data_IF_873013032110
#
_entry.id   IF_873013032110
#
_cell.length_a   1.000
_cell.length_b   1.000
_cell.length_c   1.000
_cell.angle_alpha   90.00
_cell.angle_beta   90.00
_cell.angle_gamma   90.00
#
_symmetry.space_group_name_H-M   'P 1'
#
loop_
_entity.id
_entity.type
_entity.pdbx_description
1 polymer ?
#
# COMPACT_ATOMS: atom_id res chain seq x y z
N UNK A 1 -10.46 -10.70 12.52
CA UNK A 1 -9.47 -12.15 12.30
C UNK A 1 -9.09 -12.54 11.13
N UNK A 2 -8.07 -12.51 10.20
CA UNK A 2 -8.47 -12.86 8.53
C UNK A 2 -7.12 -12.11 7.67
N UNK A 3 -6.82 -11.11 8.58
CA UNK A 3 -5.59 -10.33 7.61
C UNK A 3 -4.12 -11.16 7.98
N UNK A 4 -3.84 -11.23 9.09
CA UNK A 4 -2.57 -12.07 9.31
C UNK A 4 -2.27 -13.29 8.73
N UNK A 5 -3.73 -13.85 8.15
CA UNK A 5 -3.56 -15.41 7.27
C UNK A 5 -3.37 -15.31 5.94
N UNK A 6 -4.29 -14.25 5.65
CA UNK A 6 -4.32 -13.66 4.46
C UNK A 6 -2.77 -13.32 4.18
N UNK A 7 -2.36 -11.94 5.04
CA UNK A 7 -1.49 -12.16 4.72
C UNK A 7 -0.03 -12.94 4.40
N UNK A 8 -0.25 -13.93 5.53
CA UNK A 8 1.05 -15.13 5.60
C UNK A 8 1.14 -15.79 4.10
N UNK A 9 -0.48 -15.90 3.95
CA UNK A 9 -0.97 -16.50 2.30
C UNK A 9 -0.29 -16.26 1.31
N UNK A 10 -0.11 -14.75 1.05
CA UNK A 10 -0.14 -14.03 0.15
C UNK A 10 1.54 -13.76 0.12
N UNK A 11 2.13 -13.95 1.23
CA UNK A 11 4.10 -13.96 1.44
C UNK A 11 4.28 -15.10 0.62
N UNK A 12 3.42 -16.05 0.79
CA UNK A 12 3.80 -17.51 0.29
C UNK A 12 3.69 -17.59 -1.15
N UNK A 13 2.72 -17.09 -1.70
CA UNK A 13 1.90 -17.43 -2.69
C UNK A 13 3.51 -16.43 -3.87
N UNK A 14 3.71 -15.07 -3.18
CA UNK A 14 4.72 -13.93 -4.12
C UNK A 14 6.61 -15.13 -4.12
N UNK A 15 6.63 -15.32 -2.74
CA UNK A 15 8.07 -16.03 -3.36
C UNK A 15 7.82 -17.14 -4.57
N UNK A 16 6.59 -18.10 -4.24
CA UNK A 16 6.18 -18.77 -5.77
C UNK A 16 6.25 -18.16 -6.62
N UNK A 17 5.72 -17.37 -7.02
CA UNK A 17 5.94 -16.20 -8.15
C UNK A 17 6.96 -15.98 -8.59
N UNK A 18 7.77 -15.36 -7.67
CA UNK A 18 9.22 -15.09 -7.50
C UNK A 18 10.35 -15.99 -7.96
N UNK A 19 9.99 -17.58 -7.55
CA UNK A 19 10.64 -18.48 -7.60
C UNK A 19 10.87 -18.79 -9.23
N UNK A 20 9.35 -18.84 -9.82
CA UNK A 20 9.12 -19.42 -11.38
C UNK A 20 9.88 -18.05 -12.08
N UNK A 21 9.46 -16.71 -11.83
CA UNK A 21 10.11 -15.69 -12.56
C UNK A 21 11.69 -15.38 -12.45
N UNK A 22 12.93 -16.66 -11.89
CA UNK A 22 13.76 -16.59 -11.36
C UNK A 22 14.29 -15.35 -10.84
N UNK A 23 13.64 -14.72 -10.04
CA UNK A 23 14.51 -13.55 -9.15
C UNK A 23 14.86 -11.93 -10.19
N UNK A 24 14.18 -11.82 -11.11
CA UNK A 24 14.43 -11.20 -12.33
C UNK A 24 14.22 -9.73 -12.02
N UNK A 25 12.87 -9.47 -10.98
CA UNK A 25 12.31 -8.31 -10.81
C UNK A 25 11.59 -8.16 -9.67
N UNK A 26 11.45 -6.92 -9.22
CA UNK A 26 10.28 -6.85 -7.80
C UNK A 26 9.14 -7.01 -8.58
N UNK A 27 8.04 -7.99 -7.50
CA UNK A 27 6.80 -7.99 -7.39
C UNK A 27 6.18 -7.25 -6.32
N UNK A 28 6.17 -6.04 -6.53
CA UNK A 28 4.74 -5.21 -5.66
C UNK A 28 3.24 -5.62 -5.81
N UNK A 29 2.83 -5.62 -4.74
CA UNK A 29 0.84 -6.22 -5.06
C UNK A 29 0.06 -5.04 -3.82
N UNK A 30 -1.13 -4.93 -4.19
CA UNK A 30 -1.57 -4.32 -3.28
C UNK A 30 -2.72 -5.44 -2.20
N UNK A 31 -3.20 -4.91 -0.98
CA UNK A 31 -3.91 -5.82 -0.83
C UNK A 31 -5.50 -5.20 -0.16
N UNK A 32 -6.35 -5.67 -0.48
CA UNK A 32 -7.61 -4.88 0.22
C UNK A 32 -8.50 -5.92 0.73
N UNK A 33 -8.75 -5.43 2.35
CA UNK A 33 -9.59 -6.65 3.24
C UNK A 33 -10.54 -5.58 3.38
N UNK A 34 -12.42 -6.00 3.49
CA UNK A 34 -13.46 -5.26 3.47
C UNK A 34 -13.73 -6.24 5.44
N UNK A 35 -13.86 -5.22 6.26
CA UNK A 35 -13.86 -5.84 7.75
C UNK A 35 -15.36 -6.11 7.68
N UNK A 36 -15.79 -7.39 8.57
CA UNK A 36 -16.96 -7.68 8.86
C UNK A 36 -17.64 -6.54 9.26
N UNK A 37 -19.34 -6.03 9.66
CA UNK A 37 -19.57 -4.81 9.68
C UNK A 37 -21.12 -5.20 9.29
N UNK A 38 -22.30 -4.54 10.94
CA UNK A 38 -23.69 -4.77 10.37
C UNK A 38 -24.26 -4.62 9.30
N UNK A 39 -25.34 -5.01 8.90
CA UNK A 39 -26.06 -4.82 8.06
C UNK A 39 -26.47 -3.10 7.79
N UNK A 40 -26.38 -2.41 8.61
CA UNK A 40 -26.69 -0.91 8.73
C UNK A 40 -25.38 0.02 8.70
N UNK A 41 -24.45 -0.09 8.36
CA UNK A 41 -22.97 0.57 8.11
C UNK A 41 -23.26 0.66 6.64
N UNK A 42 -23.12 2.62 6.92
CA UNK A 42 -23.36 3.46 5.33
C UNK A 42 -22.64 2.99 4.81
N UNK A 43 -20.89 2.66 5.05
CA UNK A 43 -19.83 2.41 3.98
C UNK A 43 -19.36 1.06 4.65
N UNK A 44 -18.63 0.35 3.80
CA UNK A 44 -17.56 -0.72 4.05
C UNK A 44 -16.52 -0.35 4.78
N UNK A 45 -16.05 -0.82 5.74
CA UNK A 45 -14.54 -0.38 6.08
C UNK A 45 -13.92 -1.54 5.51
N UNK A 46 -12.80 -0.96 5.46
CA UNK A 46 -11.18 -1.43 4.79
C UNK A 46 -10.36 -1.32 4.95
N UNK A 47 -9.39 -3.37 5.35
CA UNK A 47 -8.00 -2.59 5.30
C UNK A 47 -7.07 -2.66 4.26
N UNK A 48 -6.19 -1.91 3.96
CA UNK A 48 -5.55 -1.84 2.98
C UNK A 48 -4.44 -1.70 3.08
N UNK A 49 -3.18 -2.74 2.58
CA UNK A 49 -2.15 -3.14 2.86
C UNK A 49 -1.49 -2.99 1.76
N UNK A 50 -0.14 -3.33 1.72
CA UNK A 50 0.59 -3.83 0.39
C UNK A 50 1.90 -4.42 0.82
N UNK A 51 2.62 -5.56 -0.35
CA UNK A 51 3.58 -6.27 0.05
C UNK A 51 4.43 -6.09 -1.26
N UNK A 52 5.91 -6.30 -0.94
CA UNK A 52 6.87 -6.56 -1.82
C UNK A 52 7.69 -8.06 -1.82
N UNK A 53 7.94 -8.52 -2.77
CA UNK A 53 9.03 -9.36 -2.65
C UNK A 53 10.18 -9.23 -3.88
N UNK A 54 11.38 -9.01 -2.74
CA UNK A 54 12.33 -8.53 -3.76
C UNK A 54 13.42 -9.25 -4.99
N UNK A 55 14.01 -8.94 -5.23
CA UNK A 55 15.19 -9.76 -6.29
C UNK A 55 15.74 -10.91 -5.35
N UNK A 56 15.96 -10.86 -4.02
CA UNK A 56 16.71 -11.75 -3.66
C UNK A 56 15.80 -12.39 -2.73
N UNK A 57 14.59 -12.88 -3.10
CA UNK A 57 13.48 -13.30 -2.14
C UNK A 57 12.72 -12.80 -1.34
N UNK A 58 13.25 -12.02 -0.66
CA UNK A 58 12.52 -11.20 0.90
C UNK A 58 11.58 -10.55 0.89
N UNK A 59 10.98 -11.27 1.12
CA UNK A 59 9.11 -10.29 1.49
C UNK A 59 8.87 -9.83 2.21
N UNK A 60 8.56 -7.99 1.97
CA UNK A 60 8.01 -7.24 3.11
C UNK A 60 6.53 -7.16 3.09
N UNK A 61 5.80 -6.74 4.28
CA UNK A 61 4.65 -5.86 4.76
C UNK A 61 4.24 -4.96 5.33
N UNK A 62 3.22 -4.39 4.22
CA UNK A 62 3.03 -2.98 4.78
C UNK A 62 1.79 -3.70 6.30
N UNK A 63 1.47 -4.51 6.23
CA UNK A 63 0.14 -5.40 7.29
C UNK A 63 0.14 -4.37 8.71
N UNK A 64 0.99 -4.55 9.36
CA UNK A 64 1.47 -3.84 10.62
C UNK A 64 0.95 -2.22 10.56
N UNK A 65 1.81 -1.83 9.60
CA UNK A 65 0.99 -0.09 9.40
C UNK A 65 -0.26 -0.03 8.47
N UNK A 66 -0.83 -1.13 8.11
CA UNK A 66 -2.08 -1.23 7.28
C UNK A 66 -3.24 0.11 7.39
N UNK A 67 -3.42 0.66 6.47
CA UNK A 67 -4.12 1.93 6.35
C UNK A 67 -5.71 1.04 6.94
N UNK A 68 -6.66 1.81 7.84
CA UNK A 68 -8.20 1.62 7.63
C UNK A 68 -8.56 2.72 6.83
N UNK A 69 -10.27 2.42 6.50
CA UNK A 69 -10.84 3.37 5.71
C UNK A 69 -12.04 2.93 5.32
N UNK A 70 -12.79 4.23 5.19
CA UNK A 70 -14.53 4.57 4.53
C UNK A 70 -14.36 4.55 3.68
N UNK A 71 -14.16 3.97 2.13
CA UNK A 71 -14.11 4.64 1.24
C UNK A 71 -15.32 5.16 0.58
N UNK A 72 -15.36 6.60 0.21
CA UNK A 72 -16.39 7.15 -0.46
C UNK A 72 -16.74 5.98 -1.71
N UNK A 73 -15.49 6.28 -2.95
CA UNK A 73 -15.68 5.31 -4.07
C UNK A 73 -14.35 4.51 -4.18
N UNK A 74 -14.66 3.23 -5.16
CA UNK A 74 -13.10 2.47 -5.08
C UNK A 74 -12.56 2.73 -5.99
N UNK A 75 -13.10 3.06 -6.95
CA UNK A 75 -12.27 3.55 -8.19
C UNK A 75 -11.20 4.63 -8.32
N UNK A 76 -10.34 4.40 -8.96
CA UNK A 76 -8.83 5.37 -9.27
C UNK A 76 -7.55 4.71 -8.23
N UNK A 77 -8.05 3.59 -7.14
CA UNK A 77 -7.17 3.45 -6.11
C UNK A 77 -6.36 2.78 -6.13
N UNK A 78 -6.11 2.05 -7.24
CA UNK A 78 -5.12 1.66 -7.73
C UNK A 78 -3.75 2.33 -8.86
N UNK A 79 -4.60 3.01 -9.48
CA UNK A 79 -3.55 3.82 -10.12
C UNK A 79 -2.74 4.64 -9.02
N UNK A 80 -3.67 5.31 -7.91
CA UNK A 80 -3.00 6.45 -7.08
C UNK A 80 -2.30 5.64 -6.12
N UNK A 81 -2.32 4.23 -5.53
CA UNK A 81 -1.10 3.29 -5.12
C UNK A 81 -0.35 3.50 -5.85
N UNK A 82 -0.30 3.28 -7.38
CA UNK A 82 1.26 2.77 -7.88
C UNK A 82 1.67 4.35 -8.04
N UNK A 83 1.09 5.47 -8.34
CA UNK A 83 1.70 6.59 -8.18
C UNK A 83 2.24 7.23 -7.23
N UNK A 84 1.69 6.82 -5.94
CA UNK A 84 2.14 7.13 -4.51
C UNK A 84 3.52 6.07 -4.39
N UNK A 85 3.83 4.59 -4.72
CA UNK A 85 4.90 3.83 -4.82
C UNK A 85 5.94 4.19 -5.69
N UNK A 86 5.83 5.25 -7.40
CA UNK A 86 6.58 5.95 -7.93
C UNK A 86 7.02 6.75 -7.43
N UNK A 87 6.24 7.80 -6.75
CA UNK A 87 6.60 9.18 -5.84
C UNK A 87 7.53 8.69 -4.94
N UNK A 88 7.28 7.51 -4.30
CA UNK A 88 8.02 7.05 -3.09
C UNK A 88 9.36 6.55 -3.48
N UNK A 89 9.24 5.98 -4.42
CA UNK A 89 11.09 5.36 -4.87
C UNK A 89 11.49 6.94 -5.68
N UNK A 90 11.03 7.31 -6.68
CA UNK A 90 11.52 8.61 -6.84
C UNK A 90 11.99 9.62 -6.45
N UNK A 91 11.37 9.92 -5.69
CA UNK A 91 11.67 11.41 -4.41
C UNK A 91 13.07 10.89 -3.53
N UNK A 92 14.15 9.75 -3.66
CA UNK A 92 15.29 9.30 -3.32
C UNK A 92 16.19 9.65 -3.75
N UNK A 93 17.35 10.63 -3.40
CA UNK A 93 18.46 10.55 -3.92
C UNK A 93 19.70 9.51 -4.40
N UNK A 94 19.57 9.13 -5.68
CA UNK A 94 20.50 8.21 -5.76
C UNK A 94 19.97 8.31 -8.34
N UNK A 95 21.23 7.79 -8.83
CA UNK A 95 20.97 7.46 -10.36
C UNK A 95 19.75 7.08 -10.78
N UNK A 96 19.57 8.25 -11.75
CA UNK A 96 17.50 7.99 -12.51
C UNK A 96 17.84 6.47 -13.24
N UNK A 97 19.18 6.06 -13.32
CA UNK A 97 19.09 4.91 -14.42
C UNK A 97 19.05 3.23 -13.76
N UNK A 98 18.14 3.21 -14.44
CA UNK A 98 18.01 1.67 -13.48
C UNK A 98 17.02 1.47 -12.20
N UNK A 99 16.27 0.83 -11.76
CA UNK A 99 15.80 0.37 -10.62
C UNK A 99 16.72 0.61 -9.93
N UNK A 100 17.64 1.38 -8.83
CA UNK A 100 18.44 1.07 -7.92
C UNK A 100 17.90 -0.59 -7.11
N UNK A 101 18.98 -1.13 -6.53
CA UNK A 101 18.62 -1.94 -5.16
C UNK A 101 18.18 -1.91 -4.10
N UNK A 102 17.06 -0.80 -4.20
CA UNK A 102 16.33 0.33 -3.40
C UNK A 102 16.42 -1.21 -2.10
N UNK A 103 17.09 -0.51 -0.85
CA UNK A 103 16.54 -0.83 0.82
C UNK A 103 15.39 -1.11 0.66
N UNK A 104 15.60 -2.29 1.59
CA UNK A 104 13.84 -2.80 2.50
C UNK A 104 12.83 -1.75 3.02
N UNK A 105 13.76 -0.93 3.43
CA UNK A 105 13.17 0.06 3.86
C UNK A 105 12.60 1.35 3.58
N UNK A 106 13.13 1.61 2.33
CA UNK A 106 12.79 2.45 1.17
C UNK A 106 11.37 1.66 0.47
N UNK A 107 11.31 0.75 0.26
CA UNK A 107 10.36 -0.28 -0.45
C UNK A 107 9.17 -0.03 0.31
N UNK A 108 9.55 -0.29 1.86
CA UNK A 108 8.40 0.12 2.87
C UNK A 108 7.56 1.09 2.55
N UNK A 109 8.67 2.30 3.20
CA UNK A 109 7.99 3.52 3.11
C UNK A 109 7.48 4.04 1.46
N UNK A 110 7.93 3.46 0.75
CA UNK A 110 7.03 3.83 -0.74
C UNK A 110 5.80 3.04 -0.70
N UNK A 111 5.25 1.27 -0.21
CA UNK A 111 4.59 0.75 0.00
C UNK A 111 3.47 1.64 0.48
N UNK A 112 3.78 2.05 1.98
CA UNK A 112 2.96 2.60 2.75
C UNK A 112 2.61 4.22 1.84
N UNK A 113 3.18 5.21 0.99
CA UNK A 113 2.94 6.39 0.64
C UNK A 113 2.06 5.66 -0.34
N UNK A 114 2.13 4.88 -1.27
CA UNK A 114 0.73 3.92 -2.19
C UNK A 114 -0.26 3.71 -1.34
N UNK A 115 -0.23 2.95 -0.12
CA UNK A 115 -1.14 2.83 0.54
C UNK A 115 -2.16 3.68 0.83
N UNK A 116 -1.68 5.13 1.57
CA UNK A 116 -2.20 6.12 1.71
C UNK A 116 -2.59 6.93 1.35
N UNK A 117 -1.75 7.44 -0.24
CA UNK A 117 -2.28 8.19 -1.87
C UNK A 117 -3.52 7.57 -1.65
N UNK A 118 -3.73 6.26 -2.32
CA UNK A 118 -4.68 5.43 -2.68
C UNK A 118 -6.23 5.61 -1.74
N UNK A 119 -5.82 5.42 -0.37
CA UNK A 119 -6.56 5.96 0.99
C UNK A 119 -7.42 7.60 0.44
N UNK A 120 -6.25 8.44 0.51
CA UNK A 120 -6.81 9.67 0.40
C UNK A 120 -7.91 9.54 -1.08
N UNK A 121 -7.19 8.79 -2.01
CA UNK A 121 -8.01 9.15 -3.15
C UNK A 121 -9.65 8.89 -3.19
N UNK A 122 -9.50 7.75 -2.56
CA UNK A 122 -11.04 6.83 -2.14
C UNK A 122 -12.05 7.64 -1.49
N UNK A 123 -11.23 9.49 -0.97
CA UNK A 123 -12.45 10.48 -0.07
C UNK A 123 -12.52 10.70 -1.11
N UNK A 124 -12.49 10.97 -2.22
CA UNK A 124 -12.92 11.75 -3.28
C UNK A 124 -13.90 10.51 -4.17
N UNK A 125 -15.23 11.55 -4.77
CA UNK A 125 -15.87 10.83 -5.91
C UNK A 125 -14.85 11.06 -7.24
N UNK A 126 -15.10 10.47 -8.36
CA UNK A 126 -14.79 10.62 -9.58
C UNK A 126 -13.20 9.81 -9.93
N UNK A 127 -12.43 9.85 -11.43
CA UNK A 127 -11.54 9.21 -11.49
C UNK A 127 -10.47 9.93 -10.77
N UNK A 128 -10.54 11.02 -11.09
CA UNK A 128 -9.24 11.88 -10.71
C UNK A 128 -9.07 12.41 -9.04
N UNK A 129 -8.07 12.77 -8.14
CA UNK A 129 -8.49 13.64 -6.81
C UNK A 129 -6.75 14.17 -7.02
N UNK A 130 -7.06 15.78 -6.50
CA UNK A 130 -6.37 16.30 -6.51
C UNK A 130 -5.91 16.38 -4.55
N UNK A 131 -4.37 15.00 -4.51
CA UNK A 131 -3.87 15.24 -3.49
C UNK A 131 -2.77 16.04 -3.43
N UNK A 132 -2.41 16.80 -2.55
CA UNK A 132 -1.31 17.45 -2.15
C UNK A 132 -0.32 16.67 -1.82
N UNK A 133 1.26 17.08 -1.67
CA UNK A 133 1.88 16.25 -1.04
C UNK A 133 2.41 16.40 0.07
N UNK A 134 2.06 17.98 0.86
CA UNK A 134 1.71 18.21 2.46
C UNK A 134 0.42 17.22 2.78
N UNK A 135 -0.78 16.99 1.91
CA UNK A 135 -1.91 16.13 2.57
C UNK A 135 -1.29 15.05 3.22
N UNK A 136 -0.39 14.22 2.03
CA UNK A 136 -0.05 12.70 1.64
C UNK A 136 0.82 13.07 2.96
N UNK A 137 1.55 13.72 3.46
CA UNK A 137 2.66 13.60 4.77
C UNK A 137 1.97 14.03 5.50
N UNK A 138 1.26 14.62 5.96
CA UNK A 138 0.30 14.95 6.99
C UNK A 138 -0.59 13.65 7.66
N UNK A 139 -1.32 13.31 6.45
CA UNK A 139 -1.84 11.57 6.86
C UNK A 139 -1.10 10.90 7.12
N UNK A 140 0.04 10.41 6.85
CA UNK A 140 1.25 9.69 6.92
C UNK A 140 1.36 9.96 8.61
N UNK A 141 1.91 10.85 8.92
CA UNK A 141 2.10 11.38 10.11
C UNK A 141 1.37 11.53 11.03
N UNK A 142 0.24 11.38 10.95
CA UNK A 142 -1.37 10.95 11.49
C UNK A 142 -1.50 9.44 12.01
N UNK A 143 -1.01 8.85 10.93
CA UNK A 143 -1.68 7.24 10.93
C UNK A 143 -0.54 6.71 11.62
N UNK A 144 0.87 6.96 11.60
CA UNK A 144 1.68 6.97 12.03
C UNK A 144 1.67 6.94 13.69
N UNK A 145 1.13 8.20 14.32
CA UNK A 145 0.86 9.04 15.39
C UNK A 145 0.27 8.09 16.00
N UNK A 146 -0.47 7.45 15.23
CA UNK A 146 -2.37 6.49 16.22
C UNK A 146 -2.15 5.11 16.05
N UNK A 147 -0.86 4.71 15.40
CA UNK A 147 -0.60 3.45 15.54
C UNK A 147 -1.46 2.84 14.29
N UNK A 148 -1.85 3.27 13.45
CA UNK A 148 -2.58 2.62 12.33
C UNK A 148 -4.25 2.76 12.77
N UNK A 149 -4.68 2.94 13.94
CA UNK A 149 -5.80 2.52 14.54
C UNK A 149 -7.53 3.82 13.79
N UNK A 150 -6.89 4.75 13.21
CA UNK A 150 -7.42 5.78 12.96
C UNK A 150 -7.81 5.28 11.40
N UNK A 151 -9.21 5.75 11.30
CA UNK A 151 -10.10 5.24 9.88
C UNK A 151 -10.10 6.63 9.18
N UNK A 152 -9.78 6.53 8.19
CA UNK A 152 -9.42 7.63 6.81
C UNK A 152 -11.07 7.72 6.08
#
# INVERSE_FOLDING_TARGET
EGAPELDALLQRGLAAVQQRLGHRTAIAVTCKRREPQPPEAEAPLQLRWSMVCLRSGEVISTLPAAVRQQPREEIGGGDSWLSGVIDGLAGLPGPAAAAPAWPLATWRAALERGDMLAALKQQVIGDFSHVERQQLEAALASHKASGGKEVL
#
